data_IF_219127730162
#
_entry.id   IF_219127730162
#
_cell.length_a   1.000
_cell.length_b   1.000
_cell.length_c   1.000
_cell.angle_alpha   90.00
_cell.angle_beta   90.00
_cell.angle_gamma   90.00
#
_symmetry.space_group_name_H-M   'P 1'
#
loop_
_entity.id
_entity.type
_entity.pdbx_description
1 polymer ?
#
# COMPACT_ATOMS: atom_id res chain seq x y z
N UNK A 1 36.13 -25.95 -10.45
CA UNK A 1 35.95 -25.33 -9.02
C UNK A 1 35.57 -25.61 -8.45
N UNK A 2 35.18 -26.52 -7.24
CA UNK A 2 34.42 -27.21 -6.35
C UNK A 2 34.04 -26.22 -5.09
N UNK A 3 33.09 -25.05 -5.23
CA UNK A 3 32.84 -24.34 -3.71
C UNK A 3 32.82 -25.45 -2.26
N UNK A 4 34.06 -25.99 -1.82
CA UNK A 4 33.99 -27.29 -0.34
C UNK A 4 34.08 -25.61 0.61
N UNK A 5 32.95 -25.09 0.75
CA UNK A 5 32.49 -24.16 2.08
C UNK A 5 31.04 -23.98 1.80
N UNK A 6 30.05 -24.85 2.16
CA UNK A 6 29.03 -24.77 2.60
C UNK A 6 28.52 -24.94 3.76
N UNK A 7 29.22 -23.51 4.26
CA UNK A 7 28.36 -23.65 5.95
C UNK A 7 26.33 -23.45 5.75
N UNK A 8 26.37 -24.83 6.47
CA UNK A 8 24.70 -24.83 7.03
C UNK A 8 24.58 -23.27 7.69
N UNK A 9 23.32 -23.16 7.24
CA UNK A 9 22.47 -21.60 7.91
C UNK A 9 22.65 -22.35 9.62
N UNK A 10 22.90 -21.34 10.56
CA UNK A 10 22.67 -21.22 11.63
C UNK A 10 21.40 -21.22 12.03
N UNK A 11 21.22 -21.39 13.53
CA UNK A 11 19.75 -22.16 14.34
C UNK A 11 19.47 -19.97 14.08
N UNK A 12 20.28 -19.03 14.47
CA UNK A 12 19.66 -17.81 14.18
C UNK A 12 18.86 -17.25 12.77
N UNK A 13 19.84 -18.32 12.04
CA UNK A 13 19.19 -17.63 10.35
C UNK A 13 17.98 -17.99 10.02
N UNK A 14 17.47 -18.71 10.84
CA UNK A 14 15.81 -19.41 11.00
C UNK A 14 15.24 -18.93 11.91
N UNK A 15 15.24 -17.80 12.72
CA UNK A 15 14.95 -16.88 13.69
C UNK A 15 14.38 -15.76 13.24
N UNK A 16 13.34 -15.97 12.70
CA UNK A 16 13.07 -14.39 11.76
C UNK A 16 11.73 -15.23 11.84
N UNK A 17 10.56 -13.97 11.93
CA UNK A 17 8.97 -14.49 12.11
C UNK A 17 8.82 -14.53 10.12
N UNK A 18 8.44 -15.27 9.69
CA UNK A 18 7.97 -15.63 8.69
C UNK A 18 6.68 -15.09 8.69
N UNK A 19 5.79 -13.90 8.41
CA UNK A 19 4.63 -13.42 7.75
C UNK A 19 4.12 -14.35 6.57
N UNK A 20 2.87 -15.19 6.85
CA UNK A 20 1.85 -15.71 5.75
C UNK A 20 1.38 -15.04 5.40
N UNK A 21 1.60 -14.95 4.05
CA UNK A 21 0.66 -13.95 3.21
C UNK A 21 -0.67 -14.60 2.85
N UNK A 22 -1.51 -14.11 3.35
CA UNK A 22 -2.95 -14.42 2.10
C UNK A 22 -2.93 -14.02 1.64
N UNK A 23 -2.57 -14.36 -0.13
CA UNK A 23 -2.98 -13.65 -1.68
C UNK A 23 -4.60 -14.64 -1.96
N UNK A 24 -5.72 -13.87 -2.14
CA UNK A 24 -5.95 -14.16 -3.04
C UNK A 24 -5.70 -13.58 -4.45
N UNK A 25 -6.31 -13.46 -5.61
CA UNK A 25 -5.97 -13.28 -6.95
C UNK A 25 -7.44 -12.35 -7.31
N UNK A 26 -8.30 -12.45 -6.64
CA UNK A 26 -9.60 -11.58 -6.69
C UNK A 26 -9.66 -10.07 -6.86
N UNK A 27 -8.93 -9.35 -6.71
CA UNK A 27 -8.93 -7.90 -7.21
C UNK A 27 -8.07 -7.83 -8.08
N UNK A 28 -7.24 -8.67 -8.72
CA UNK A 28 -6.30 -8.52 -10.09
C UNK A 28 -7.97 -8.91 -11.55
N UNK A 29 -8.42 -9.44 -11.28
CA UNK A 29 -9.74 -9.14 -12.45
C UNK A 29 -10.74 -8.17 -12.29
N UNK A 30 -10.81 -7.62 -11.39
CA UNK A 30 -11.50 -6.06 -11.36
C UNK A 30 -10.11 -4.73 -12.32
N UNK A 31 -9.36 -5.02 -12.60
CA UNK A 31 -7.96 -4.06 -12.98
C UNK A 31 -8.29 -3.43 -14.69
N UNK A 32 -9.36 -2.40 -14.95
CA UNK A 32 -9.33 -2.41 -16.06
C UNK A 32 -8.74 -1.34 -16.81
N UNK A 33 -7.99 -0.55 -15.39
CA UNK A 33 -7.10 0.45 -16.12
C UNK A 33 -6.00 0.37 -15.82
N UNK A 34 -4.96 1.01 -16.65
CA UNK A 34 -3.37 1.50 -16.19
C UNK A 34 -3.60 3.04 -15.58
N UNK A 35 -3.90 2.88 -13.61
CA UNK A 35 -3.99 4.29 -13.82
C UNK A 35 -2.59 4.49 -12.67
N UNK A 36 -2.04 5.75 -12.43
CA UNK A 36 -0.49 5.85 -11.84
C UNK A 36 -1.04 5.77 -10.50
N UNK A 37 -2.08 5.97 -10.35
CA UNK A 37 -2.28 6.36 -8.31
C UNK A 37 -3.38 4.76 -8.37
N UNK A 38 -2.44 4.35 -7.44
CA UNK A 38 -3.41 3.03 -6.26
C UNK A 38 -3.43 3.38 -5.22
N UNK A 39 -4.59 2.86 -4.54
CA UNK A 39 -5.07 2.94 -3.31
C UNK A 39 -5.74 2.05 -2.78
N UNK A 40 -4.86 1.25 -1.98
CA UNK A 40 -5.43 0.11 -0.89
C UNK A 40 -6.13 0.28 0.61
N UNK A 41 -7.17 0.00 -0.24
CA UNK A 41 -7.65 -0.34 1.55
C UNK A 41 -7.96 -1.86 2.41
N UNK A 42 -7.71 -1.66 3.53
CA UNK A 42 -8.06 -2.83 4.06
C UNK A 42 -9.12 -3.66 3.58
N UNK A 43 -10.37 -3.03 4.02
CA UNK A 43 -11.37 -3.39 3.08
C UNK A 43 -12.13 -2.33 2.75
N UNK A 44 -13.04 -2.24 1.88
CA UNK A 44 -13.92 -1.26 1.23
C UNK A 44 -15.48 -0.96 1.84
N UNK A 45 -15.34 -0.25 1.84
CA UNK A 45 -17.16 0.01 2.69
C UNK A 45 -17.33 1.18 2.34
N UNK A 46 -18.74 1.65 1.60
CA UNK A 46 -19.39 2.67 1.21
C UNK A 46 -18.71 4.05 1.73
N UNK A 47 -18.81 4.42 3.09
CA UNK A 47 -18.64 5.53 3.82
C UNK A 47 -17.05 6.36 3.67
N UNK A 48 -16.19 5.16 3.03
CA UNK A 48 -14.43 5.00 2.42
C UNK A 48 -14.54 5.98 1.06
N UNK A 49 -15.73 5.39 0.62
CA UNK A 49 -15.63 6.17 -0.94
C UNK A 49 -16.12 7.41 -0.62
N UNK A 50 -17.19 7.80 -0.16
CA UNK A 50 -17.48 9.06 0.09
C UNK A 50 -16.53 9.62 0.98
N UNK A 51 -15.54 9.18 1.59
CA UNK A 51 -14.24 9.97 2.07
C UNK A 51 -12.85 9.89 1.20
N UNK A 52 -12.54 9.02 0.89
CA UNK A 52 -11.93 9.29 -0.36
C UNK A 52 -12.18 9.93 -1.67
N UNK A 53 -13.17 10.22 -2.33
CA UNK A 53 -13.68 11.14 -3.22
C UNK A 53 -13.92 12.84 -3.07
N UNK A 54 -14.14 12.93 -1.20
CA UNK A 54 -14.02 14.40 -0.96
C UNK A 54 -12.30 14.82 -0.51
N UNK A 55 -10.87 13.44 -0.35
CA UNK A 55 -9.63 13.80 0.05
C UNK A 55 -9.28 14.15 -1.62
N UNK A 56 -9.77 13.16 -2.79
CA UNK A 56 -9.41 13.47 -4.23
C UNK A 56 -9.78 14.78 -4.41
N UNK A 57 -10.79 14.74 -4.59
CA UNK A 57 -11.57 16.32 -4.84
C UNK A 57 -10.76 17.76 -4.33
N UNK A 58 -10.41 17.76 -3.13
CA UNK A 58 -9.25 18.29 -2.17
C UNK A 58 -8.17 18.82 -2.89
N UNK A 59 -7.27 17.35 -3.47
CA UNK A 59 -6.39 17.93 -4.11
C UNK A 59 -6.37 17.64 -5.35
N UNK A 60 -7.68 17.94 -5.90
CA UNK A 60 -7.94 18.51 -7.37
C UNK A 60 -7.86 17.37 -8.56
N UNK A 61 -7.65 16.31 -7.83
CA UNK A 61 -7.65 14.70 -9.00
C UNK A 61 -9.64 14.06 -8.55
N UNK A 62 -9.43 13.86 -9.95
CA UNK A 62 -10.33 12.75 -9.77
C UNK A 62 -10.33 11.37 -10.01
N UNK A 63 -11.16 11.25 -8.92
CA UNK A 63 -11.00 9.86 -8.87
C UNK A 63 -11.36 9.07 -9.74
N UNK A 64 -12.59 9.09 -10.06
CA UNK A 64 -13.45 8.04 -11.35
C UNK A 64 -12.17 7.96 -12.36
N UNK A 65 -11.31 8.79 -12.57
CA UNK A 65 -10.87 8.93 -13.96
C UNK A 65 -8.88 8.23 -13.48
N UNK A 66 -8.13 8.91 -11.84
CA UNK A 66 -6.77 8.88 -12.26
C UNK A 66 -6.95 7.75 -10.64
N UNK A 67 -7.78 7.56 -10.30
CA UNK A 67 -7.45 6.17 -8.77
C UNK A 67 -7.51 4.64 -9.44
N UNK A 68 -7.15 4.23 -9.10
CA UNK A 68 -7.31 2.06 -9.07
C UNK A 68 -7.29 2.16 -7.67
N UNK A 69 -8.47 1.67 -7.20
CA UNK A 69 -9.02 1.23 -5.82
C UNK A 69 -9.17 -0.04 -6.01
N UNK A 70 -8.33 -0.58 -4.57
CA UNK A 70 -7.93 -1.93 -4.41
C UNK A 70 -8.51 -2.25 -3.20
N UNK A 71 -9.23 -3.48 -3.19
CA UNK A 71 -9.51 -4.15 -1.45
C UNK A 71 -8.47 -5.31 -1.71
N UNK A 72 -7.72 -4.82 0.05
CA UNK A 72 -6.53 -5.84 0.28
C UNK A 72 -7.28 -6.70 1.49
N UNK A 73 -8.51 -7.05 1.49
CA UNK A 73 -9.13 -7.48 2.85
C UNK A 73 -9.05 -9.32 2.61
N UNK A 74 -8.54 -9.40 1.08
CA UNK A 74 -8.27 -11.47 1.41
C UNK A 74 -6.41 -11.13 1.13
N UNK A 75 -6.13 -10.16 1.64
CA UNK A 75 -4.29 -10.07 1.69
C UNK A 75 -4.02 -9.98 -0.20
N UNK A 76 -3.02 -9.26 -0.15
CA UNK A 76 -2.21 -8.31 -1.12
C UNK A 76 -0.73 -8.25 -1.02
N UNK A 77 -0.02 -9.02 -2.24
CA UNK A 77 1.32 -8.91 -2.11
C UNK A 77 1.70 -7.23 -3.00
N UNK A 78 2.53 -6.86 -2.64
CA UNK A 78 3.75 -5.52 -2.92
C UNK A 78 4.10 -5.91 -4.72
N UNK A 79 4.56 -7.36 -4.92
CA UNK A 79 5.08 -7.71 -5.54
C UNK A 79 3.65 -8.13 -7.19
N UNK A 80 2.72 -8.43 -6.50
CA UNK A 80 2.00 -8.85 -7.44
C UNK A 80 1.54 -7.54 -8.03
N UNK A 81 1.36 -6.20 -7.15
CA UNK A 81 0.69 -4.92 -7.51
C UNK A 81 1.63 -4.73 -8.79
N UNK A 82 2.86 -4.14 -8.54
CA UNK A 82 3.85 -4.29 -9.90
C UNK A 82 3.68 -5.00 -10.59
N UNK A 83 3.59 -6.31 -10.61
CA UNK A 83 3.39 -6.96 -11.80
C UNK A 83 2.10 -6.86 -12.75
N UNK A 84 1.16 -6.22 -12.04
CA UNK A 84 0.02 -5.67 -13.01
C UNK A 84 -0.38 -4.53 -13.26
N UNK A 85 0.05 -3.76 -12.39
CA UNK A 85 0.16 -1.68 -12.56
C UNK A 85 1.55 -1.22 -13.12
N UNK A 86 1.42 -0.05 -13.53
CA UNK A 86 2.26 0.63 -13.53
C UNK A 86 2.03 1.91 -12.49
N UNK A 87 2.61 1.19 -11.44
CA UNK A 87 2.48 1.63 -9.90
C UNK A 87 3.57 2.83 -9.84
N UNK A 88 3.23 4.42 -9.94
CA UNK A 88 3.66 5.24 -9.62
C UNK A 88 3.30 5.99 -8.20
N UNK A 89 2.47 5.65 -7.84
CA UNK A 89 1.94 6.62 -6.71
C UNK A 89 0.86 5.10 -5.38
N UNK A 90 1.46 4.67 -4.58
CA UNK A 90 0.74 3.67 -3.57
C UNK A 90 0.51 4.38 -2.19
N UNK A 91 -1.11 4.33 -2.14
CA UNK A 91 -1.19 5.22 -1.22
C UNK A 91 -2.03 3.94 -0.14
N UNK A 92 -1.73 3.69 0.97
CA UNK A 92 -2.30 2.77 1.54
C UNK A 92 -2.88 2.63 2.84
N UNK A 93 -4.09 2.73 2.92
CA UNK A 93 -4.91 2.62 4.46
C UNK A 93 -5.63 1.47 5.39
N UNK A 94 -4.54 1.70 6.99
CA UNK A 94 -5.38 0.33 7.87
C UNK A 94 -4.47 -0.67 7.60
N UNK A 95 -3.51 -0.89 6.72
CA UNK A 95 -2.49 -1.81 6.06
C UNK A 95 -0.74 -1.18 6.67
N UNK A 96 0.11 -1.91 7.09
CA UNK A 96 1.52 -2.13 7.21
C UNK A 96 2.30 -2.86 6.33
N UNK A 97 3.19 -2.10 6.12
CA UNK A 97 4.35 -2.83 4.54
C UNK A 97 4.49 -4.26 5.10
N UNK A 98 4.50 -4.93 6.13
CA UNK A 98 4.94 -5.94 6.58
C UNK A 98 3.67 -7.08 6.16
N UNK A 99 2.66 -6.50 6.28
CA UNK A 99 1.09 -7.13 5.86
C UNK A 99 0.66 -7.00 3.95
N UNK A 100 1.61 -6.17 3.54
CA UNK A 100 2.13 -6.60 1.85
C UNK A 100 2.89 -6.87 1.37
N UNK A 101 3.53 -7.80 2.38
CA UNK A 101 4.85 -8.75 1.98
C UNK A 101 6.16 -7.66 1.83
N UNK A 102 6.31 -6.40 2.63
CA UNK A 102 7.22 -5.29 2.04
C UNK A 102 8.14 -5.55 3.76
N UNK A 103 9.52 -6.14 3.38
CA UNK A 103 10.50 -5.55 4.66
C UNK A 103 11.15 -4.62 4.88
N UNK A 104 10.04 -3.45 5.11
CA UNK A 104 10.46 -2.06 5.01
C UNK A 104 10.26 -1.13 6.49
N UNK A 105 10.96 -0.61 6.85
CA UNK A 105 10.77 0.17 8.67
C UNK A 105 10.50 1.40 8.11
N UNK A 106 9.31 1.30 7.54
CA UNK A 106 8.28 2.45 7.19
C UNK A 106 7.31 2.75 8.06
N UNK A 107 7.33 4.14 8.18
CA UNK A 107 6.84 4.79 9.50
C UNK A 107 5.53 5.60 8.84
N UNK A 108 4.12 5.67 9.35
CA UNK A 108 2.75 5.96 8.63
C UNK A 108 3.02 7.43 8.46
N UNK A 109 2.66 8.09 7.76
CA UNK A 109 2.48 8.99 6.92
C UNK A 109 3.49 10.20 6.95
N UNK A 110 4.53 8.52 6.26
CA UNK A 110 5.70 9.23 5.28
C UNK A 110 5.87 9.03 3.75
N UNK A 111 5.68 9.99 2.80
CA UNK A 111 6.52 9.15 1.61
C UNK A 111 7.96 8.49 1.42
N UNK A 112 7.92 7.25 1.08
CA UNK A 112 8.90 6.73 0.66
C UNK A 112 9.13 6.15 -0.43
N UNK A 113 10.35 6.29 -1.75
CA UNK A 113 10.21 5.90 -3.16
C UNK A 113 11.03 4.62 -2.95
N UNK A 114 10.34 4.14 -3.03
CA UNK A 114 10.80 2.55 -3.82
C UNK A 114 10.37 1.80 -5.06
N UNK A 115 11.50 1.37 -5.38
CA UNK A 115 11.58 1.19 -6.90
C UNK A 115 10.74 1.79 -7.93
N UNK A 116 10.60 3.20 -8.22
CA UNK A 116 10.35 4.05 -8.70
C UNK A 116 8.87 4.17 -8.60
N UNK A 117 8.24 4.07 -7.51
CA UNK A 117 6.98 4.52 -6.95
C UNK A 117 7.17 5.02 -5.90
N UNK A 118 6.19 5.78 -5.38
CA UNK A 118 6.34 6.52 -4.07
C UNK A 118 5.18 5.93 -3.32
N UNK A 119 5.46 5.98 -1.95
CA UNK A 119 4.69 4.90 -1.29
C UNK A 119 4.14 5.45 -0.02
N UNK A 120 2.76 5.82 0.18
CA UNK A 120 2.53 6.04 1.37
C UNK A 120 1.49 5.14 2.89
N UNK A 121 2.03 4.96 3.29
CA UNK A 121 1.11 3.81 4.43
C UNK A 121 0.42 5.23 5.50
N UNK A 122 -0.77 4.70 5.60
CA UNK A 122 -1.52 5.54 6.71
C UNK A 122 -2.26 4.65 7.58
N UNK A 123 -3.48 4.90 8.46
CA UNK A 123 -3.98 4.61 9.35
C UNK A 123 -5.29 4.57 8.23
N UNK A 124 -6.60 3.70 8.87
CA UNK A 124 -7.42 3.46 8.27
C UNK A 124 -8.43 4.35 7.68
N UNK A 125 -9.26 4.96 6.92
CA UNK A 125 -9.46 6.03 6.61
C UNK A 125 -10.96 6.53 7.90
N UNK A 126 -11.35 5.37 8.65
CA UNK A 126 -12.59 5.52 9.59
C UNK A 126 -11.56 6.20 10.57
N UNK A 127 -10.66 5.72 11.32
CA UNK A 127 -9.78 6.47 12.30
C UNK A 127 -8.97 7.77 11.72
N UNK A 128 -8.42 7.92 10.24
CA UNK A 128 -8.40 8.88 9.89
C UNK A 128 -9.62 10.26 10.05
N UNK A 129 -10.64 9.79 10.03
CA UNK A 129 -11.92 10.77 9.64
C UNK A 129 -12.24 11.44 11.55
N UNK A 130 -12.32 10.46 12.28
CA UNK A 130 -11.63 10.62 13.34
C UNK A 130 -10.82 11.48 14.08
N UNK A 131 -9.64 11.59 14.18
CA UNK A 131 -8.49 12.47 14.69
C UNK A 131 -7.68 13.29 13.37
N UNK A 132 -7.92 14.28 13.78
CA UNK A 132 -7.72 16.14 13.37
C UNK A 132 -6.03 15.95 12.69
N UNK A 133 -5.38 15.29 13.95
CA UNK A 133 -3.95 15.81 13.77
C UNK A 133 -3.32 13.98 12.54
N UNK A 134 -4.05 13.04 12.65
CA UNK A 134 -3.90 11.92 11.40
C UNK A 134 -4.37 12.42 10.18
N UNK A 135 -5.38 13.40 10.12
CA UNK A 135 -6.08 14.54 8.28
C UNK A 135 -4.92 15.19 8.39
N UNK A 136 -3.86 16.01 9.37
CA UNK A 136 -3.45 17.00 8.67
C UNK A 136 -2.09 16.37 8.66
N UNK A 137 -1.23 15.44 9.17
CA UNK A 137 -0.31 14.18 8.01
C UNK A 137 -0.72 13.87 7.21
N UNK A 138 -1.74 13.53 6.57
CA UNK A 138 -1.98 13.03 5.54
C UNK A 138 -1.90 13.96 4.48
N UNK A 139 -2.85 14.97 4.98
CA UNK A 139 -2.88 16.27 4.09
C UNK A 139 -1.76 16.97 3.76
N UNK A 140 -0.59 17.02 4.41
CA UNK A 140 0.87 17.49 4.31
C UNK A 140 1.24 16.64 2.97
N UNK A 141 1.47 15.22 3.59
CA UNK A 141 1.69 14.28 2.38
C UNK A 141 1.37 13.93 1.20
N UNK A 142 -0.22 14.54 0.98
CA UNK A 142 -0.79 14.55 -0.42
C UNK A 142 -0.54 15.64 -1.17
N UNK A 143 -0.56 16.96 -0.33
CA UNK A 143 0.30 17.74 -1.26
C UNK A 143 1.85 18.23 -1.41
N UNK A 144 2.53 16.72 -1.26
CA UNK A 144 3.64 16.38 -1.81
C UNK A 144 3.81 15.81 -3.13
N UNK A 145 2.67 14.71 -2.81
CA UNK A 145 2.58 14.05 -3.77
C UNK A 145 2.24 14.82 -5.24
N UNK A 146 1.24 15.12 -5.07
CA UNK A 146 0.44 15.82 -6.33
C UNK A 146 0.66 18.16 -5.94
#
# INVERSE_FOLDING_TARGET
MEIKNRKDPTADFYNFEIYPLKTSNGWIEQLKDKRSIVVVLNRIIEEDLVLLAKIFQAIGKKMEEEVCLIDGSDGLNYKDLRAVLDLEELLVFGMTPNEMGLHLSISAYQIVEFQNARLLFSHDLNTIANDLSKKKQLWQQLQLLF
#
